data_IF_138884987766
#
_entry.id   IF_138884987766
#
_cell.length_a   1.000
_cell.length_b   1.000
_cell.length_c   1.000
_cell.angle_alpha   90.00
_cell.angle_beta   90.00
_cell.angle_gamma   90.00
#
_symmetry.space_group_name_H-M   'P 1'
#
loop_
_entity.id
_entity.type
_entity.pdbx_description
1 polymer ?
#
# COMPACT_ATOMS: atom_id res chain seq x y z
N UNK A 1 19.00 -20.95 -30.77
CA UNK A 1 19.71 -21.17 -30.01
C UNK A 1 18.71 -21.38 -29.12
N UNK A 2 18.80 -22.45 -27.93
CA UNK A 2 17.85 -22.91 -26.85
C UNK A 2 18.03 -21.60 -26.04
N UNK A 3 17.32 -20.91 -25.44
CA UNK A 3 17.61 -19.93 -24.18
C UNK A 3 16.83 -20.62 -23.13
N UNK A 4 17.96 -20.81 -22.55
CA UNK A 4 18.19 -21.85 -20.75
C UNK A 4 17.09 -20.50 -20.39
N UNK A 5 15.49 -21.53 -20.42
CA UNK A 5 14.94 -20.93 -19.09
C UNK A 5 15.36 -20.46 -17.87
N UNK A 6 15.72 -19.52 -18.00
CA UNK A 6 16.62 -18.56 -16.46
C UNK A 6 15.25 -18.87 -15.49
N UNK A 7 16.11 -19.81 -14.49
CA UNK A 7 14.97 -19.84 -13.18
C UNK A 7 14.13 -18.97 -12.72
N UNK A 8 13.38 -18.59 -12.05
CA UNK A 8 12.06 -17.19 -12.13
C UNK A 8 12.39 -17.27 -10.38
N UNK A 9 13.13 -16.39 -10.15
CA UNK A 9 13.74 -16.52 -8.05
C UNK A 9 13.00 -15.69 -7.99
N UNK A 10 12.96 -14.57 -8.93
CA UNK A 10 12.93 -12.70 -8.01
C UNK A 10 11.83 -12.41 -8.80
N UNK A 11 11.37 -10.98 -8.53
CA UNK A 11 10.18 -10.15 -9.08
C UNK A 11 10.77 -9.67 -10.71
N UNK A 12 11.98 -9.57 -10.71
CA UNK A 12 13.18 -8.99 -11.70
C UNK A 12 13.11 -9.55 -13.06
N UNK A 13 13.37 -11.06 -12.39
CA UNK A 13 13.26 -12.32 -13.44
C UNK A 13 12.10 -12.51 -14.01
N UNK A 14 10.81 -12.43 -12.61
CA UNK A 14 9.45 -12.80 -13.58
C UNK A 14 9.00 -11.79 -14.46
N UNK A 15 9.53 -10.37 -14.43
CA UNK A 15 9.27 -9.57 -14.98
C UNK A 15 9.79 -9.73 -16.42
N UNK A 16 11.16 -10.14 -16.32
CA UNK A 16 12.02 -10.61 -17.75
C UNK A 16 11.78 -11.68 -18.53
N UNK A 17 10.73 -12.60 -17.75
CA UNK A 17 10.31 -14.04 -18.38
C UNK A 17 8.85 -13.59 -19.38
N UNK A 18 8.38 -12.97 -18.52
CA UNK A 18 6.85 -12.79 -19.21
C UNK A 18 6.93 -11.58 -19.98
N UNK A 19 7.87 -10.41 -20.13
CA UNK A 19 7.61 -9.06 -21.00
C UNK A 19 8.70 -9.12 -22.05
N UNK A 20 9.74 -10.18 -21.32
CA UNK A 20 11.08 -9.51 -22.20
C UNK A 20 12.07 -8.45 -21.87
N UNK A 21 12.82 -8.19 -22.26
CA UNK A 21 14.32 -7.01 -22.20
C UNK A 21 13.46 -5.73 -22.20
N UNK A 22 13.02 -5.51 -23.68
CA UNK A 22 12.14 -4.36 -24.58
C UNK A 22 11.64 -3.47 -23.24
N UNK A 23 10.37 -4.21 -23.21
CA UNK A 23 9.29 -3.48 -22.26
C UNK A 23 9.89 -3.74 -20.67
N UNK A 24 10.65 -4.47 -20.46
CA UNK A 24 11.29 -4.32 -19.40
C UNK A 24 12.25 -2.91 -19.03
N UNK A 25 13.60 -2.48 -19.87
CA UNK A 25 13.74 -1.53 -20.20
C UNK A 25 12.97 -0.12 -20.29
N UNK A 26 11.98 -0.41 -21.02
CA UNK A 26 11.20 0.69 -21.29
C UNK A 26 10.33 1.41 -19.87
N UNK A 27 9.65 0.63 -18.91
CA UNK A 27 8.65 0.40 -18.35
C UNK A 27 8.85 -0.19 -16.80
N UNK A 28 8.95 -1.75 -16.93
CA UNK A 28 8.80 -2.39 -16.28
C UNK A 28 9.78 -2.59 -14.96
N UNK A 29 11.11 -2.60 -15.40
CA UNK A 29 12.28 -2.10 -14.66
C UNK A 29 11.88 -0.35 -13.75
N UNK A 30 12.10 0.76 -14.61
CA UNK A 30 12.16 1.62 -13.98
C UNK A 30 11.23 1.92 -13.08
N UNK A 31 9.95 1.45 -13.42
CA UNK A 31 8.69 1.57 -12.48
C UNK A 31 8.89 1.12 -11.10
N UNK A 32 9.53 -0.08 -11.25
CA UNK A 32 9.68 -1.21 -10.28
C UNK A 32 10.54 -1.10 -9.39
N UNK A 33 11.88 -0.01 -9.85
CA UNK A 33 12.77 0.37 -8.90
C UNK A 33 12.18 1.78 -7.96
N UNK A 34 11.22 2.35 -8.93
CA UNK A 34 10.42 3.48 -7.94
C UNK A 34 9.32 2.72 -6.96
N UNK A 35 8.70 1.93 -7.74
CA UNK A 35 7.50 1.46 -6.47
C UNK A 35 7.58 0.42 -5.99
N UNK A 36 9.05 0.01 -5.60
CA UNK A 36 9.51 -1.09 -4.63
C UNK A 36 10.18 -0.85 -4.11
N UNK A 37 10.79 0.58 -4.30
CA UNK A 37 12.25 1.03 -3.87
C UNK A 37 13.03 0.10 -4.11
N UNK A 38 13.49 -0.23 -5.22
CA UNK A 38 14.74 -0.90 -5.79
C UNK A 38 14.63 -2.40 -5.21
N UNK A 39 13.99 -2.69 -4.28
CA UNK A 39 13.58 -4.14 -4.02
C UNK A 39 12.68 -5.20 -4.49
N UNK A 40 12.59 -4.71 -5.76
CA UNK A 40 12.02 -6.24 -6.93
C UNK A 40 13.10 -7.29 -7.77
N UNK A 41 14.33 -6.70 -7.34
CA UNK A 41 15.58 -7.28 -7.70
C UNK A 41 16.09 -8.58 -6.39
N UNK A 42 15.21 -8.43 -5.35
CA UNK A 42 15.38 -9.82 -4.49
C UNK A 42 14.20 -9.55 -3.56
N UNK A 43 13.08 -9.45 -3.77
CA UNK A 43 11.84 -10.02 -3.72
C UNK A 43 11.25 -10.94 -4.55
N UNK A 44 10.49 -11.69 -3.91
CA UNK A 44 9.49 -13.14 -4.69
C UNK A 44 8.62 -12.46 -5.55
N UNK A 45 8.47 -12.95 -7.01
CA UNK A 45 6.84 -12.55 -7.78
C UNK A 45 5.69 -12.26 -7.12
N UNK A 46 5.34 -11.54 -6.82
CA UNK A 46 4.24 -11.17 -6.26
C UNK A 46 3.60 -10.57 -7.51
N UNK A 47 1.62 -10.62 -6.99
CA UNK A 47 0.68 -9.82 -7.47
C UNK A 47 0.53 -9.88 -8.94
N UNK A 48 1.02 -11.30 -9.37
CA UNK A 48 0.60 -11.16 -10.82
C UNK A 48 -0.23 -11.15 -12.04
N UNK A 49 -1.37 -11.01 -10.95
CA UNK A 49 -2.89 -11.06 -11.50
C UNK A 49 -2.72 -9.09 -11.50
N UNK A 50 -1.85 -8.50 -11.28
CA UNK A 50 -2.20 -6.84 -11.35
C UNK A 50 -1.84 -7.06 -12.89
N UNK A 51 -0.77 -7.40 -13.19
CA UNK A 51 -0.29 -7.24 -15.00
C UNK A 51 -0.07 -8.60 -15.47
N UNK A 52 -1.62 -8.97 -15.74
CA UNK A 52 -2.09 -10.34 -16.96
C UNK A 52 -1.34 -10.22 -18.21
N UNK A 53 -0.99 -10.92 -18.01
CA UNK A 53 -0.03 -11.44 -20.07
C UNK A 53 -0.92 -11.88 -20.57
N UNK A 54 -0.73 -11.45 -21.82
CA UNK A 54 -1.93 -11.74 -23.26
C UNK A 54 -1.49 -11.38 -24.31
N UNK A 55 -0.16 -12.32 -24.89
CA UNK A 55 0.36 -12.08 -25.58
C UNK A 55 -0.69 -11.38 -27.48
N UNK A 56 -1.60 -12.43 -26.96
CA UNK A 56 -2.74 -11.90 -28.36
C UNK A 56 -3.32 -10.25 -28.15
N UNK A 57 -3.50 -9.81 -26.95
CA UNK A 57 -3.68 -8.89 -26.87
C UNK A 57 -2.77 -7.92 -26.70
N UNK A 58 -1.42 -7.92 -26.45
CA UNK A 58 -0.15 -7.23 -26.78
C UNK A 58 0.00 -6.88 -28.45
N UNK A 59 0.03 -8.04 -29.23
CA UNK A 59 0.13 -8.20 -30.75
C UNK A 59 -0.82 -7.26 -31.09
N UNK A 60 -2.14 -6.99 -31.32
CA UNK A 60 -3.17 -6.13 -31.42
C UNK A 60 -3.29 -5.14 -31.02
N UNK A 61 -2.90 -4.88 -29.65
CA UNK A 61 -2.70 -3.41 -29.45
C UNK A 61 -1.45 -3.12 -29.46
N UNK A 62 -0.30 -3.45 -30.59
CA UNK A 62 0.63 -2.83 -31.81
C UNK A 62 -0.47 -1.96 -33.16
N UNK A 63 -1.48 -2.46 -32.99
CA UNK A 63 -1.82 -2.39 -34.30
C UNK A 63 -3.08 -1.35 -34.54
N UNK A 64 -4.17 -1.90 -32.94
CA UNK A 64 -5.13 -1.29 -33.07
C UNK A 64 -5.97 -0.97 -31.55
N UNK A 65 -6.70 -0.37 -30.91
CA UNK A 65 -6.65 -0.06 -29.76
C UNK A 65 -7.83 -1.73 -29.16
N UNK A 66 -7.12 -1.79 -27.55
CA UNK A 66 -7.45 -3.10 -26.72
C UNK A 66 -8.43 -2.74 -26.28
N UNK A 67 -9.42 -3.64 -25.62
CA UNK A 67 -10.32 -3.49 -24.57
C UNK A 67 -9.73 -3.35 -23.11
N UNK A 68 -10.15 -2.47 -22.66
CA UNK A 68 -9.44 -2.22 -20.85
C UNK A 68 -9.15 -3.86 -19.99
N UNK A 69 -8.08 -3.73 -19.55
CA UNK A 69 -7.57 -5.12 -18.59
C UNK A 69 -7.17 -4.90 -17.32
N UNK A 70 -7.77 -5.66 -16.21
CA UNK A 70 -7.17 -5.67 -15.05
C UNK A 70 -8.41 -5.53 -13.83
N UNK A 71 -7.75 -6.02 -12.91
CA UNK A 71 -8.77 -6.77 -11.59
C UNK A 71 -9.70 -5.11 -11.15
N UNK A 72 -9.23 -3.84 -11.26
CA UNK A 72 -10.13 -2.73 -11.37
C UNK A 72 -10.62 -1.73 -12.73
N UNK A 73 -10.32 -2.53 -13.89
CA UNK A 73 -11.03 -1.56 -15.14
C UNK A 73 -12.15 -1.14 -14.80
N UNK A 74 -13.12 -1.47 -13.79
CA UNK A 74 -13.97 -0.62 -12.86
C UNK A 74 -13.90 -0.67 -11.72
N UNK A 75 -14.31 0.54 -10.92
CA UNK A 75 -14.34 -0.01 -9.62
C UNK A 75 -15.59 0.99 -9.24
N UNK A 76 -15.99 0.63 -7.68
CA UNK A 76 -16.61 1.58 -7.46
C UNK A 76 -16.08 2.34 -5.79
N UNK A 77 -16.09 3.91 -5.74
CA UNK A 77 -15.53 4.65 -4.56
C UNK A 77 -17.19 5.38 -3.80
N UNK A 78 -16.77 5.11 -2.73
CA UNK A 78 -18.21 5.89 -1.84
C UNK A 78 -17.95 7.19 -2.11
N UNK A 79 -19.00 8.09 -2.44
CA UNK A 79 -19.64 9.28 -2.38
C UNK A 79 -19.21 10.63 -1.80
N UNK A 80 -18.53 9.71 -0.61
CA UNK A 80 -18.42 10.45 0.78
C UNK A 80 -17.28 10.13 0.80
N UNK A 81 -15.90 9.76 0.51
CA UNK A 81 -14.71 9.22 0.99
C UNK A 81 -14.58 7.99 1.29
N UNK A 82 -13.46 7.52 1.33
CA UNK A 82 -13.19 5.77 2.27
C UNK A 82 -13.31 6.25 3.73
N UNK A 83 -12.55 7.58 4.01
CA UNK A 83 -12.98 7.94 5.15
C UNK A 83 -14.43 7.96 6.09
N UNK A 84 -15.27 8.29 5.41
CA UNK A 84 -16.85 8.11 6.24
C UNK A 84 -17.17 6.89 6.39
N UNK A 85 -16.58 6.03 5.39
CA UNK A 85 -16.97 4.48 5.45
C UNK A 85 -16.39 3.68 6.85
N UNK A 86 -14.87 4.25 6.96
CA UNK A 86 -14.61 3.89 8.19
C UNK A 86 -15.08 4.77 9.06
N UNK A 87 -15.42 6.01 9.44
CA UNK A 87 -15.95 6.77 10.31
C UNK A 87 -17.21 6.16 10.71
N UNK A 88 -18.05 5.75 9.61
CA UNK A 88 -19.55 5.23 10.13
C UNK A 88 -19.50 3.53 10.56
N UNK A 89 -18.55 2.64 10.54
CA UNK A 89 -17.67 1.69 10.85
C UNK A 89 -17.73 2.19 12.05
N UNK A 90 -16.51 2.30 12.59
CA UNK A 90 -16.27 3.11 13.71
C UNK A 90 -17.04 3.37 15.09
N UNK A 91 -17.96 4.61 13.95
CA UNK A 91 -19.37 4.83 15.25
C UNK A 91 -20.46 3.42 15.71
N UNK A 92 -19.78 2.72 15.32
CA UNK A 92 -20.55 1.08 15.97
C UNK A 92 -19.58 0.25 16.32
N UNK A 93 -18.55 0.83 17.04
CA UNK A 93 -17.82 -0.04 17.59
C UNK A 93 -17.53 0.78 18.79
N UNK A 94 -17.09 -0.22 19.94
CA UNK A 94 -16.28 0.86 20.81
C UNK A 94 -14.60 0.61 20.82
N UNK A 95 -14.47 1.86 20.48
CA UNK A 95 -13.13 2.36 20.39
C UNK A 95 -12.25 3.32 21.50
N UNK A 96 -11.25 2.54 22.19
CA UNK A 96 -10.53 3.41 22.91
C UNK A 96 -8.58 4.09 21.98
N UNK A 97 -9.36 5.62 21.73
CA UNK A 97 -8.65 6.83 20.99
C UNK A 97 -7.45 6.99 22.24
N UNK A 98 -6.36 7.34 21.39
CA UNK A 98 -4.82 7.72 22.48
C UNK A 98 -4.26 6.86 23.21
N UNK A 99 -4.62 5.07 22.96
CA UNK A 99 -3.86 4.12 23.25
C UNK A 99 -3.25 3.52 22.56
N UNK A 100 -2.27 3.85 21.89
CA UNK A 100 -1.33 3.29 21.50
C UNK A 100 -0.29 1.94 22.17
N UNK A 101 -0.39 1.07 21.97
CA UNK A 101 0.41 -0.19 22.47
C UNK A 101 1.70 -0.14 22.00
N UNK A 102 2.54 -0.17 23.28
CA UNK A 102 4.24 -0.14 22.92
C UNK A 102 4.87 -1.07 23.16
N UNK A 103 4.09 -2.04 24.09
CA UNK A 103 4.94 -3.62 24.62
C UNK A 103 3.36 -4.72 24.30
N UNK A 104 3.62 -5.87 24.64
CA UNK A 104 2.85 -6.80 24.84
C UNK A 104 3.54 -8.28 25.23
N UNK A 105 3.26 -8.22 26.51
CA UNK A 105 3.46 -9.50 27.84
C UNK A 105 3.13 -10.52 27.06
N UNK A 106 3.17 -11.62 26.75
CA UNK A 106 2.77 -12.75 26.10
C UNK A 106 3.04 -13.68 27.41
N UNK A 107 3.70 -13.31 28.55
CA UNK A 107 3.39 -14.61 29.67
C UNK A 107 2.54 -14.00 30.48
N UNK A 108 2.43 -12.85 30.52
CA UNK A 108 0.92 -12.26 31.53
C UNK A 108 -0.07 -11.89 30.79
N UNK A 109 0.43 -12.30 29.94
CA UNK A 109 -1.12 -11.70 28.77
C UNK A 109 -1.77 -10.13 28.59
N UNK A 110 -0.51 -9.22 28.86
CA UNK A 110 -1.12 -7.87 29.60
C UNK A 110 -0.52 -7.08 28.22
N UNK A 111 -1.24 -5.81 27.32
CA UNK A 111 -1.11 -4.63 26.92
C UNK A 111 -0.38 -3.66 27.38
N UNK A 112 0.56 -2.79 27.08
CA UNK A 112 1.46 -1.88 27.83
C UNK A 112 1.06 -1.01 27.01
N UNK A 113 0.63 0.45 27.30
CA UNK A 113 0.28 1.48 26.05
C UNK A 113 1.10 2.70 26.71
N UNK A 114 1.50 3.58 25.84
CA UNK A 114 2.54 4.43 25.82
C UNK A 114 2.10 5.55 26.66
N UNK A 115 0.86 5.65 27.12
CA UNK A 115 0.09 6.66 28.64
C UNK A 115 0.32 6.14 29.70
N UNK A 116 1.53 4.49 30.28
CA UNK A 116 1.50 3.86 30.99
C UNK A 116 0.35 3.29 32.09
N UNK A 117 -0.73 3.00 30.85
CA UNK A 117 -1.61 1.97 31.14
C UNK A 117 -1.69 0.79 30.77
N UNK A 118 -2.72 0.09 31.23
CA UNK A 118 -2.03 -1.61 30.63
C UNK A 118 -3.72 -2.15 30.68
N UNK A 119 -3.78 -3.52 29.69
CA UNK A 119 -4.85 -4.21 29.75
C UNK A 119 -4.60 -5.58 29.41
N UNK A 120 -5.14 -6.45 30.38
CA UNK A 120 -5.13 -7.84 29.82
C UNK A 120 -6.14 -8.31 29.07
N UNK A 121 -5.42 -9.45 28.17
CA UNK A 121 -6.41 -10.09 26.76
C UNK A 121 -6.53 -11.40 27.36
N UNK A 122 -7.34 -12.30 27.07
CA UNK A 122 -7.70 -13.64 26.88
C UNK A 122 -7.28 -13.99 25.32
N UNK A 123 -7.57 -13.33 24.20
CA UNK A 123 -7.33 -13.26 22.89
C UNK A 123 -6.76 -12.17 22.57
N UNK A 124 -6.23 -11.54 22.25
CA UNK A 124 -5.48 -10.97 20.94
C UNK A 124 -5.87 -10.64 19.14
N UNK A 125 -6.84 -9.99 18.90
CA UNK A 125 -6.90 -9.87 17.91
C UNK A 125 -5.86 -8.41 17.23
N UNK A 126 -4.68 -8.92 16.61
CA UNK A 126 -3.84 -7.88 15.98
C UNK A 126 -3.93 -7.65 14.26
N UNK A 127 -4.13 -6.46 14.53
CA UNK A 127 -4.04 -5.86 13.05
C UNK A 127 -3.21 -5.05 12.61
N UNK A 128 -1.55 -4.87 13.61
CA UNK A 128 -0.65 -4.22 13.43
C UNK A 128 0.41 -4.85 12.71
N UNK A 129 1.39 -4.10 11.93
CA UNK A 129 2.00 -4.82 10.87
C UNK A 129 2.65 -5.92 12.02
N UNK A 130 3.17 -6.74 11.00
CA UNK A 130 3.66 -8.54 11.67
C UNK A 130 4.78 -8.41 12.67
N UNK A 131 5.81 -7.88 11.82
CA UNK A 131 7.03 -7.20 12.38
C UNK A 131 6.71 -6.25 13.58
N UNK A 132 6.87 -5.52 13.33
CA UNK A 132 6.09 -4.28 14.78
C UNK A 132 5.23 -5.00 15.90
N UNK A 133 4.13 -6.20 15.30
CA UNK A 133 4.12 -6.91 16.79
C UNK A 133 4.93 -7.85 17.06
N UNK A 134 5.84 -8.29 16.00
CA UNK A 134 6.66 -9.20 16.55
C UNK A 134 7.78 -8.59 17.94
N UNK A 135 7.98 -7.37 17.58
CA UNK A 135 8.89 -6.47 18.03
C UNK A 135 8.61 -5.82 19.36
N UNK A 136 7.32 -5.80 19.43
CA UNK A 136 6.50 -5.54 21.01
C UNK A 136 6.16 -7.06 21.51
N UNK A 137 6.20 -8.08 21.73
CA UNK A 137 6.43 -9.09 21.93
C UNK A 137 7.50 -9.48 22.54
N UNK A 138 8.91 -9.08 21.74
CA UNK A 138 10.36 -9.44 21.73
C UNK A 138 10.06 -11.15 21.71
N UNK A 139 9.34 -11.53 20.78
CA UNK A 139 9.59 -13.13 20.20
C UNK A 139 10.46 -12.88 19.10
N UNK A 140 10.92 -14.43 19.14
CA UNK A 140 11.92 -14.80 18.06
C UNK A 140 11.26 -15.54 17.45
N UNK A 141 11.49 -15.15 16.27
CA UNK A 141 11.17 -16.15 14.80
C UNK A 141 12.63 -17.07 14.00
N UNK A 142 13.15 -16.85 14.67
CA UNK A 142 14.33 -17.75 14.21
C UNK A 142 14.99 -17.45 12.84
N UNK A 143 14.31 -16.40 12.25
CA UNK A 143 14.44 -16.50 10.79
C UNK A 143 14.21 -14.92 10.16
N UNK A 144 14.73 -14.29 9.02
CA UNK A 144 15.15 -12.62 9.09
C UNK A 144 13.71 -12.51 8.33
N UNK A 145 13.35 -10.95 9.11
CA UNK A 145 12.09 -10.35 8.60
C UNK A 145 11.81 -10.05 7.05
N UNK A 146 10.64 -10.43 6.84
CA UNK A 146 10.37 -9.90 5.18
C UNK A 146 10.62 -8.62 5.08
N UNK A 147 10.54 -7.85 3.75
CA UNK A 147 10.88 -6.55 3.86
C UNK A 147 9.53 -6.13 3.45
N UNK A 148 9.69 -4.71 4.10
CA UNK A 148 8.23 -4.07 3.53
C UNK A 148 9.03 -2.13 2.85
N UNK A 149 8.14 -1.70 2.19
CA UNK A 149 8.06 -0.36 1.86
C UNK A 149 7.61 0.74 2.24
N UNK A 150 8.17 1.61 3.21
CA UNK A 150 7.29 2.75 3.29
C UNK A 150 6.72 3.86 2.30
N UNK A 151 5.49 4.50 2.29
CA UNK A 151 5.40 5.73 1.08
C UNK A 151 5.17 6.77 1.78
N UNK A 152 5.98 7.87 0.96
CA UNK A 152 5.25 9.46 1.42
C UNK A 152 4.35 9.61 0.29
N UNK A 153 2.98 10.33 0.40
CA UNK A 153 1.60 10.31 -0.22
C UNK A 153 2.05 11.36 0.30
N UNK A 154 2.20 12.69 -0.99
CA UNK A 154 2.31 14.33 -1.11
C UNK A 154 0.83 14.44 -1.81
N UNK A 155 0.03 15.11 -1.07
CA UNK A 155 -1.82 15.62 -1.47
C UNK A 155 -1.41 16.87 -1.80
N UNK A 156 -2.05 17.27 -2.87
CA UNK A 156 -2.17 18.60 -3.54
C UNK A 156 -3.09 19.43 -3.85
N UNK A 157 -3.31 20.24 -3.70
CA UNK A 157 -4.99 21.30 -4.35
C UNK A 157 -3.93 22.09 -5.15
N UNK A 158 -4.54 22.26 -6.61
CA UNK A 158 -3.83 23.24 -7.27
C UNK A 158 -4.22 23.60 -8.50
N UNK A 159 -4.36 25.03 -9.38
CA UNK A 159 -5.02 25.24 -10.15
C UNK A 159 -4.99 24.21 -11.37
N UNK A 160 -5.54 23.64 -12.22
CA UNK A 160 -5.52 22.63 -12.94
C UNK A 160 -4.63 22.81 -14.35
N UNK A 161 -3.69 22.71 -14.50
CA UNK A 161 -2.64 22.71 -15.77
C UNK A 161 -3.37 22.57 -16.96
N UNK A 162 -2.56 22.62 -18.03
CA UNK A 162 -2.88 22.83 -19.32
C UNK A 162 -3.03 21.06 -20.30
N UNK A 163 -1.77 20.46 -19.23
CA UNK A 163 -1.99 18.86 -19.73
C UNK A 163 -1.93 17.90 -18.70
N UNK A 164 -2.92 18.57 -17.74
CA UNK A 164 -3.47 18.00 -16.26
C UNK A 164 -3.78 16.57 -17.19
N UNK A 165 -3.77 15.36 -16.70
CA UNK A 165 -4.88 13.91 -17.38
C UNK A 165 -6.23 13.95 -16.84
N UNK A 166 -6.47 13.36 -17.74
CA UNK A 166 -8.04 12.65 -17.64
C UNK A 166 -7.82 11.79 -16.63
N UNK A 167 -6.96 10.66 -16.42
CA UNK A 167 -7.28 9.52 -15.75
C UNK A 167 -6.92 9.59 -14.40
N UNK A 168 -7.49 8.50 -13.96
CA UNK A 168 -8.12 8.24 -12.27
C UNK A 168 -6.47 8.44 -11.67
N UNK A 169 -5.90 7.57 -12.33
CA UNK A 169 -4.43 7.84 -12.31
C UNK A 169 -3.09 7.39 -13.07
N UNK A 170 -1.91 8.11 -12.55
CA UNK A 170 -1.04 7.65 -14.10
C UNK A 170 0.22 6.44 -13.55
N UNK A 171 0.58 5.64 -13.96
CA UNK A 171 1.85 5.32 -13.45
C UNK A 171 3.37 5.85 -14.00
N UNK A 172 4.16 6.27 -13.62
CA UNK A 172 5.70 7.13 -13.86
C UNK A 172 6.58 5.73 -13.79
N UNK A 173 6.90 5.79 -14.92
CA UNK A 173 8.44 4.76 -14.95
C UNK A 173 9.83 5.46 -14.42
N UNK A 174 9.50 7.18 -15.00
CA UNK A 174 10.99 7.61 -14.68
C UNK A 174 10.23 9.11 -13.87
N UNK A 175 10.88 9.47 -12.86
CA UNK A 175 10.61 11.21 -12.28
C UNK A 175 12.18 11.32 -11.80
N UNK A 176 12.48 12.63 -11.64
CA UNK A 176 12.85 13.49 -11.21
C UNK A 176 13.41 13.42 -9.77
N UNK A 177 11.72 13.50 -8.96
CA UNK A 177 11.72 13.13 -7.81
C UNK A 177 11.16 11.82 -7.06
N UNK A 178 11.30 10.94 -8.41
CA UNK A 178 11.26 9.68 -7.28
C UNK A 178 9.77 8.81 -7.51
N UNK A 179 9.29 9.68 -7.57
CA UNK A 179 7.46 9.14 -7.21
C UNK A 179 7.04 8.21 -8.38
N UNK A 180 6.54 6.82 -8.22
CA UNK A 180 5.91 6.05 -9.17
C UNK A 180 4.48 6.17 -9.75
N UNK A 181 3.65 7.23 -8.92
CA UNK A 181 2.49 6.75 -8.94
C UNK A 181 1.99 8.31 -8.72
N UNK A 182 0.98 8.94 -9.59
CA UNK A 182 0.06 10.42 -9.24
C UNK A 182 -1.14 10.21 -9.71
N UNK A 183 -1.79 9.67 -9.01
CA UNK A 183 -3.90 9.71 -8.88
C UNK A 183 -4.55 11.22 -8.93
N UNK A 184 -5.60 11.35 -9.42
CA UNK A 184 -6.56 12.54 -9.32
C UNK A 184 -7.51 12.05 -8.70
N UNK A 185 -7.74 12.62 -7.35
CA UNK A 185 -9.03 12.47 -6.75
C UNK A 185 -10.03 12.82 -7.79
N UNK A 186 -9.76 14.08 -7.95
CA UNK A 186 -11.04 14.64 -8.13
C UNK A 186 -11.64 14.60 -9.99
N UNK A 187 -10.92 13.39 -10.95
CA UNK A 187 -11.31 12.68 -11.81
C UNK A 187 -12.11 11.88 -11.45
N UNK A 188 -11.95 11.54 -9.42
CA UNK A 188 -12.45 10.20 -9.50
C UNK A 188 -14.02 10.80 -8.94
N UNK A 189 -14.33 12.05 -8.15
CA UNK A 189 -15.13 12.89 -8.22
C UNK A 189 -15.12 14.51 -7.58
N UNK A 190 -16.16 15.02 -8.55
CA UNK A 190 -15.99 15.92 -8.18
C UNK A 190 -15.73 16.63 -6.91
N UNK A 191 -16.18 16.34 -5.94
CA UNK A 191 -16.88 16.67 -4.57
C UNK A 191 -15.49 16.55 -3.91
N UNK A 192 -14.07 15.80 -4.17
CA UNK A 192 -12.95 15.84 -3.45
C UNK A 192 -12.35 16.85 -3.70
N UNK A 193 -13.28 18.33 -4.83
CA UNK A 193 -12.75 19.52 -4.49
C UNK A 193 -13.93 20.70 -3.38
N UNK A 194 -13.03 21.51 -2.76
CA UNK A 194 -13.82 22.55 -2.45
C UNK A 194 -14.93 23.13 -2.84
N UNK A 195 -15.98 22.95 -2.26
CA UNK A 195 -17.56 23.66 -2.86
C UNK A 195 -17.62 24.40 -4.15
N UNK A 196 -16.84 25.99 -4.07
CA UNK A 196 -16.91 27.08 -4.64
C UNK A 196 -16.07 26.58 -5.90
N UNK A 197 -15.29 25.38 -6.15
CA UNK A 197 -14.23 25.04 -7.41
C UNK A 197 -14.80 24.06 -8.12
N UNK A 198 -15.85 23.27 -7.53
CA UNK A 198 -16.51 22.15 -8.12
C UNK A 198 -17.28 22.62 -9.67
N UNK A 199 -17.79 23.90 -9.88
CA UNK A 199 -18.17 24.04 -11.01
C UNK A 199 -17.31 24.55 -12.16
N UNK A 200 -16.31 25.05 -11.55
CA UNK A 200 -15.17 25.72 -12.64
C UNK A 200 -14.31 25.33 -13.38
N UNK A 201 -14.18 23.76 -12.73
CA UNK A 201 -13.09 23.02 -13.34
C UNK A 201 -11.65 23.13 -13.67
N UNK A 202 -11.42 24.45 -13.03
CA UNK A 202 -10.28 25.20 -13.02
C UNK A 202 -9.09 24.55 -11.84
N UNK A 203 -9.41 23.67 -11.30
CA UNK A 203 -9.04 23.19 -9.77
C UNK A 203 -9.03 21.71 -10.34
N UNK A 204 -8.00 21.17 -9.79
CA UNK A 204 -7.71 19.17 -9.74
C UNK A 204 -6.80 19.59 -7.85
N UNK A 205 -7.56 17.91 -7.40
CA UNK A 205 -7.33 17.64 -5.95
C UNK A 205 -6.06 16.41 -6.77
N UNK A 206 -4.83 15.89 -6.38
CA UNK A 206 -3.92 15.12 -6.92
C UNK A 206 -3.11 14.44 -5.58
N UNK A 207 -3.15 13.26 -5.07
CA UNK A 207 -1.49 12.58 -4.27
C UNK A 207 -0.54 12.03 -5.51
N UNK A 208 0.64 12.23 -4.90
CA UNK A 208 1.44 11.89 -5.70
C UNK A 208 2.48 10.28 -4.32
N UNK A 209 2.93 9.83 -5.02
CA UNK A 209 3.51 8.16 -4.13
C UNK A 209 4.51 8.06 -4.22
N UNK A 210 5.52 8.57 -3.23
CA UNK A 210 7.48 7.91 -3.45
C UNK A 210 7.21 6.84 -2.42
N UNK A 211 7.95 5.69 -2.88
CA UNK A 211 8.38 4.30 -1.96
C UNK A 211 9.83 4.80 -1.65
N UNK A 212 9.52 4.13 -0.21
CA UNK A 212 11.03 4.36 0.86
C UNK A 212 11.19 2.83 1.35
N UNK A 213 12.49 2.60 1.43
CA UNK A 213 13.21 1.24 2.23
C UNK A 213 12.54 1.70 3.27
N UNK A 214 12.05 0.05 4.05
CA UNK A 214 11.62 0.43 5.61
C UNK A 214 12.22 0.69 6.48
N UNK A 215 11.58 1.44 7.34
CA UNK A 215 12.46 2.84 7.95
C UNK A 215 13.31 3.62 7.68
N UNK A 216 13.35 3.62 6.30
CA UNK A 216 14.19 4.72 5.89
C UNK A 216 13.24 6.34 5.59
N UNK A 217 12.81 6.71 6.66
CA UNK A 217 11.67 7.77 6.74
C UNK A 217 12.99 8.85 6.68
N UNK A 218 13.06 9.89 5.59
CA UNK A 218 13.26 11.09 5.61
C UNK A 218 13.03 12.20 6.90
N UNK A 219 13.99 12.75 7.31
CA UNK A 219 14.05 14.11 7.96
C UNK A 219 13.10 14.72 7.50
N UNK A 220 12.71 16.44 8.62
CA UNK A 220 11.67 17.08 7.88
C UNK A 220 12.57 17.68 7.07
N UNK A 221 13.76 18.07 6.59
CA UNK A 221 14.12 19.22 5.86
C UNK A 221 13.58 17.88 4.62
N UNK A 222 14.54 16.70 4.35
CA UNK A 222 14.28 15.95 3.05
C UNK A 222 12.66 15.45 2.59
N UNK A 223 11.94 15.36 3.65
CA UNK A 223 10.54 15.47 2.94
C UNK A 223 10.30 16.94 2.37
N UNK A 224 10.40 18.16 2.79
CA UNK A 224 10.21 19.35 1.87
C UNK A 224 11.08 19.84 0.82
N UNK A 225 12.31 19.26 0.51
CA UNK A 225 12.97 19.22 -0.63
C UNK A 225 12.08 18.12 -1.26
N UNK A 226 11.53 16.88 -1.20
CA UNK A 226 11.07 16.24 -2.17
C UNK A 226 9.86 16.95 -2.83
N UNK A 227 9.11 17.85 -1.78
CA UNK A 227 7.92 18.02 -1.98
C UNK A 227 8.12 18.96 -2.84
N UNK A 228 8.89 20.17 -2.89
CA UNK A 228 9.44 21.02 -3.43
C UNK A 228 9.53 20.63 -5.18
N UNK A 229 10.64 19.44 -4.78
CA UNK A 229 11.09 18.75 -6.42
C UNK A 229 9.80 18.22 -6.96
N UNK A 230 9.11 17.30 -6.34
CA UNK A 230 7.51 16.90 -7.04
C UNK A 230 6.86 17.92 -7.50
N UNK A 231 6.26 18.76 -6.62
CA UNK A 231 5.63 19.93 -7.14
C UNK A 231 6.44 20.52 -8.60
N UNK A 232 7.52 20.63 -8.39
CA UNK A 232 8.06 21.60 -9.61
C UNK A 232 8.31 20.62 -11.21
N UNK A 233 8.48 19.24 -10.61
CA UNK A 233 8.17 18.64 -11.33
C UNK A 233 6.91 18.44 -12.46
N UNK A 234 6.05 18.72 -11.84
CA UNK A 234 4.48 18.34 -12.14
C UNK A 234 4.20 19.49 -13.01
N UNK A 235 4.49 20.50 -12.22
CA UNK A 235 4.51 21.98 -12.71
C UNK A 235 4.96 21.81 -14.08
N UNK A 236 6.31 21.73 -14.42
CA UNK A 236 7.07 21.54 -15.19
C UNK A 236 6.54 20.94 -16.61
N UNK A 237 5.96 19.39 -16.24
CA UNK A 237 5.02 18.67 -17.20
C UNK A 237 3.68 19.17 -17.59
N UNK A 238 3.31 20.26 -16.85
CA UNK A 238 1.69 21.11 -17.14
C UNK A 238 1.08 20.19 -16.67
N UNK A 239 1.05 19.31 -15.56
CA UNK A 239 0.09 18.71 -14.97
C UNK A 239 -0.56 19.36 -14.07
N UNK A 240 -0.16 20.38 -13.23
CA UNK A 240 -0.50 21.17 -12.51
C UNK A 240 -0.12 22.95 -12.70
N UNK A 241 -0.69 23.37 -12.22
CA UNK A 241 0.05 24.95 -11.97
C UNK A 241 -0.44 25.54 -10.75
N UNK A 242 -0.12 26.93 -10.46
CA UNK A 242 0.03 27.41 -9.16
C UNK A 242 -0.84 26.30 -7.40
N UNK A 243 0.06 25.95 -6.61
CA UNK A 243 -0.34 25.04 -5.66
C UNK A 243 -0.88 25.92 -4.71
N UNK A 244 -2.44 25.45 -4.19
CA UNK A 244 -2.82 26.25 -3.39
C UNK A 244 -2.85 25.49 -1.58
N UNK A 245 -2.25 23.82 -1.55
CA UNK A 245 -2.75 23.27 -0.62
C UNK A 245 -1.32 22.34 -0.90
N UNK A 246 -0.47 22.19 -0.52
CA UNK A 246 0.07 20.61 -0.19
C UNK A 246 -0.02 20.30 1.40
N UNK A 247 -0.06 18.56 1.43
CA UNK A 247 -0.07 18.26 2.53
C UNK A 247 0.81 16.93 2.50
N UNK A 248 1.68 16.31 3.00
CA UNK A 248 2.74 15.14 3.28
C UNK A 248 2.13 14.05 4.11
N UNK A 249 1.86 13.10 4.10
CA UNK A 249 2.00 12.51 4.63
C UNK A 249 2.96 10.70 4.52
N UNK A 250 3.26 10.57 5.67
CA UNK A 250 4.42 9.31 5.60
C UNK A 250 3.31 7.79 6.24
N UNK A 251 3.49 6.76 5.28
CA UNK A 251 3.11 5.55 5.88
C UNK A 251 4.11 4.92 5.90
N UNK A 252 3.90 4.36 7.16
CA UNK A 252 5.57 3.43 8.05
C UNK A 252 5.72 2.17 7.17
N UNK A 253 4.15 1.39 7.61
CA UNK A 253 4.32 0.07 6.23
C UNK A 253 3.58 0.23 5.51
N UNK A 254 3.95 0.35 3.86
CA UNK A 254 2.88 0.51 3.13
C UNK A 254 2.84 -0.97 2.00
N UNK A 255 4.01 -1.19 1.55
CA UNK A 255 3.72 -2.72 1.16
C UNK A 255 4.65 -3.76 1.77
N UNK A 256 4.10 -4.71 1.74
CA UNK A 256 4.78 -5.66 2.38
C UNK A 256 5.08 -6.95 1.07
N UNK A 257 6.64 -7.14 1.88
CA UNK A 257 6.71 -8.06 0.55
C UNK A 257 7.33 -9.41 0.93
N UNK A 258 8.35 -10.52 0.04
CA UNK A 258 8.51 -11.73 0.56
C UNK A 258 9.81 -12.09 -0.07
N UNK A 259 10.69 -12.51 0.40
CA UNK A 259 11.67 -12.79 -0.03
C UNK A 259 11.79 -14.11 -0.88
N UNK A 260 12.54 -15.03 -1.80
CA UNK A 260 12.13 -15.45 -2.47
C UNK A 260 12.03 -16.86 -1.24
N UNK A 261 11.75 -18.23 -0.88
CA UNK A 261 11.78 -19.09 -0.10
C UNK A 261 11.68 -19.12 1.24
N UNK A 262 11.07 -17.38 1.70
CA UNK A 262 11.06 -16.96 2.69
C UNK A 262 9.38 -17.60 4.09
N UNK A 263 10.13 -18.72 5.21
CA UNK A 263 9.23 -18.84 5.92
C UNK A 263 9.16 -18.08 7.10
N UNK A 264 9.40 -16.57 7.33
CA UNK A 264 9.26 -15.61 8.19
C UNK A 264 8.18 -15.66 8.56
N UNK A 265 7.03 -15.52 7.52
CA UNK A 265 5.52 -15.02 7.92
C UNK A 265 4.79 -16.51 8.76
N UNK A 266 5.38 -17.32 7.96
CA UNK A 266 4.78 -19.02 8.63
C UNK A 266 5.07 -19.05 9.80
N UNK A 267 6.10 -18.84 10.19
CA UNK A 267 6.70 -19.51 11.61
C UNK A 267 6.54 -18.14 12.67
N UNK A 268 6.34 -16.70 12.02
CA UNK A 268 5.54 -15.67 12.58
C UNK A 268 4.39 -15.90 13.21
N UNK A 269 3.53 -16.26 12.25
CA UNK A 269 1.94 -16.83 12.97
C UNK A 269 2.22 -17.89 13.87
N UNK A 270 3.02 -18.74 13.24
CA UNK A 270 2.69 -20.29 14.70
C UNK A 270 3.08 -19.50 15.81
N UNK A 271 4.24 -18.65 16.02
CA UNK A 271 4.98 -18.12 17.60
C UNK A 271 3.92 -17.34 18.29
N UNK A 272 3.20 -16.53 17.28
CA UNK A 272 2.18 -15.64 17.75
C UNK A 272 0.76 -16.22 18.50
N UNK A 273 0.06 -17.33 17.48
CA UNK A 273 -0.90 -18.11 17.84
C UNK A 273 -0.09 -18.82 18.90
N UNK A 274 1.33 -19.74 19.62
CA UNK A 274 1.28 -19.85 20.71
C UNK A 274 0.90 -19.26 21.76
N UNK A 275 0.21 -17.81 21.96
CA UNK A 275 0.31 -16.89 22.74
C UNK A 275 -1.31 -16.28 22.35
N UNK A 276 -2.13 -17.45 21.56
CA UNK A 276 -3.13 -16.69 21.95
C UNK A 276 -3.55 -15.15 20.72
N UNK A 277 -2.50 -14.75 20.08
CA UNK A 277 -2.31 -13.55 19.27
C UNK A 277 -2.54 -13.96 17.64
N UNK A 278 -3.51 -13.34 17.50
CA UNK A 278 -4.15 -13.80 15.55
C UNK A 278 -3.92 -12.38 14.70
N UNK A 279 -2.90 -12.70 13.92
CA UNK A 279 -3.15 -11.12 13.56
C UNK A 279 -3.95 -11.50 11.77
N UNK A 280 -4.28 -10.29 11.89
CA UNK A 280 -5.76 -9.82 10.99
C UNK A 280 -5.60 -8.72 9.78
N UNK A 281 -5.54 -9.04 8.64
CA UNK A 281 -5.32 -7.64 7.53
C UNK A 281 -4.23 -7.65 7.37
N UNK A 282 -4.13 -6.40 6.25
CA UNK A 282 -2.89 -6.86 5.09
C UNK A 282 -1.61 -6.52 5.89
N UNK A 283 -1.15 -5.80 6.69
CA UNK A 283 -0.17 -5.56 7.25
C UNK A 283 0.36 -6.99 8.87
N UNK A 284 -0.90 -7.04 9.30
CA UNK A 284 -0.61 -8.50 10.15
C UNK A 284 -0.54 -9.86 9.79
N UNK A 285 -1.00 -9.74 8.35
CA UNK A 285 -0.70 -11.00 7.76
C UNK A 285 0.28 -10.75 7.00
N UNK A 286 0.77 -9.82 6.49
CA UNK A 286 2.34 -9.56 5.31
C UNK A 286 1.68 -10.01 4.42
N UNK A 287 0.74 -9.81 3.89
CA UNK A 287 0.36 -9.69 2.20
C UNK A 287 -0.67 -8.44 1.93
N UNK A 288 -0.40 -8.35 0.22
CA UNK A 288 -1.15 -7.46 -0.62
C UNK A 288 -2.71 -8.12 0.03
N UNK A 289 -3.62 -6.78 0.13
CA UNK A 289 -4.56 -7.10 0.25
C UNK A 289 -5.45 -5.26 -0.33
N UNK A 290 -6.33 -5.49 -0.86
CA UNK A 290 -7.46 -4.30 -0.65
C UNK A 290 -8.31 -3.76 0.52
N UNK A 291 -8.50 -2.85 0.08
CA UNK A 291 -9.67 -2.40 1.37
C UNK A 291 -10.75 -3.24 1.10
N UNK A 292 -11.60 -3.99 0.15
CA UNK A 292 -12.70 -5.21 0.81
C UNK A 292 -12.35 -6.32 1.18
N UNK A 293 -11.23 -6.99 1.23
CA UNK A 293 -10.87 -7.86 1.90
C UNK A 293 -10.43 -7.66 2.74
N UNK A 294 -10.11 -6.78 2.98
CA UNK A 294 -9.58 -6.60 4.69
C UNK A 294 -10.94 -6.19 5.31
N UNK A 295 -11.61 -5.97 5.06
CA UNK A 295 -13.40 -5.42 5.44
C UNK A 295 -13.73 -6.92 5.64
N UNK A 296 -13.66 -7.78 4.66
CA UNK A 296 -13.62 -8.93 4.59
C UNK A 296 -13.09 -10.53 5.95
N UNK A 297 -12.00 -10.15 5.83
CA UNK A 297 -11.25 -10.42 6.85
C UNK A 297 -11.66 -10.22 8.18
N UNK A 298 -11.76 -8.74 8.64
CA UNK A 298 -11.89 -8.48 10.56
C UNK A 298 -13.50 -8.85 10.01
N UNK A 299 -14.58 -8.78 9.65
CA UNK A 299 -16.05 -9.56 9.55
C UNK A 299 -15.70 -10.69 9.78
N UNK A 300 -14.75 -11.75 8.83
CA UNK A 300 -15.13 -13.39 9.59
C UNK A 300 -14.25 -13.27 10.49
N UNK A 301 -13.17 -12.71 10.90
CA UNK A 301 -12.23 -12.89 12.29
C UNK A 301 -13.18 -12.32 13.44
N UNK A 302 -14.24 -11.35 13.28
CA UNK A 302 -15.27 -11.26 14.43
C UNK A 302 -16.03 -12.23 14.59
N UNK A 303 -16.45 -12.91 13.40
CA UNK A 303 -17.42 -14.03 13.59
C UNK A 303 -16.98 -15.44 14.04
N UNK A 304 -15.64 -15.50 13.95
CA UNK A 304 -15.23 -16.70 14.01
C UNK A 304 -15.09 -16.96 15.85
N UNK A 305 -14.42 -15.81 16.24
CA UNK A 305 -14.03 -15.46 18.02
C UNK A 305 -15.64 -15.37 18.41
N UNK A 306 -16.55 -14.45 17.75
CA UNK A 306 -18.28 -14.60 18.88
C UNK A 306 -18.40 -16.36 18.63
N UNK A 307 -18.19 -17.32 18.04
CA UNK A 307 -18.65 -18.71 17.94
C UNK A 307 -18.36 -19.13 18.84
N UNK A 308 -16.67 -19.06 19.36
CA UNK A 308 -16.84 -19.62 20.57
C UNK A 308 -16.52 -19.39 21.69
N UNK A 309 -16.89 -18.32 21.88
CA UNK A 309 -17.19 -17.49 23.30
C UNK A 309 -18.69 -17.75 23.79
N UNK A 310 -19.30 -18.43 23.13
CA UNK A 310 -20.45 -18.88 23.75
C UNK A 310 -20.13 -20.42 24.66
N UNK A 311 -21.10 -20.01 26.02
CA UNK A 311 -20.83 -20.82 27.40
C UNK A 311 -21.60 -21.86 26.17
N UNK A 312 -21.18 -23.07 26.61
CA UNK A 312 -22.06 -23.89 26.08
C UNK A 312 -23.69 -23.84 27.54
N UNK A 313 -24.52 -24.34 26.50
CA UNK A 313 -25.52 -24.65 27.26
C UNK A 313 -25.88 -25.43 28.79
#
# INVERSE_FOLDING_TARGET
>A
AQQTRKEVVTMADWLRANFGPTLCELFFEPFHELYTAGLFREIAPQDAYKTPVNLSLVIRGAFDDVPPVGYNATFVYPEKGLNVLAQRMAKRCQIQYGKRVVKIDVENHELFFEDGTGARYETLISTLPLNQALEMTGLEVGEPADPYTSVLVLNIGAKRGPKCPSEHWVYVPRSKAGFHRVGFYSNVDVSFLPKNARERNDRVSIYVERAYPGGQRPNDTGMDEYCQTAIAELQNWGWIGEVEVADATWIEAAYTWSKPGSRWRQKAFKVLEEHDIYPVGRYARWVFQGIADSVRDGLLAGSAFISNNKPEK
#
